data_IF_464837072327
#
_entry.id   IF_464837072327
#
_cell.length_a   1.000
_cell.length_b   1.000
_cell.length_c   1.000
_cell.angle_alpha   90.00
_cell.angle_beta   90.00
_cell.angle_gamma   90.00
#
_symmetry.space_group_name_H-M   'P 1'
#
loop_
_entity.id
_entity.type
_entity.pdbx_description
1 polymer ?
#
# COMPACT_ATOMS: atom_id res chain seq x y z
N UNK A 1 10.40 -32.02 5.36
CA UNK A 1 10.53 -30.65 4.78
C UNK A 1 9.97 -30.37 4.25
N UNK A 2 9.39 -31.07 2.92
CA UNK A 2 9.09 -31.03 1.60
C UNK A 2 8.02 -29.90 1.40
N UNK A 3 6.67 -30.09 2.37
CA UNK A 3 5.69 -29.35 2.20
C UNK A 3 5.26 -27.71 2.19
N UNK A 4 6.47 -26.94 2.94
CA UNK A 4 6.56 -25.79 2.83
C UNK A 4 6.81 -24.72 1.53
N UNK A 5 7.50 -25.25 0.74
CA UNK A 5 8.03 -24.69 -0.71
C UNK A 5 6.74 -24.62 -1.21
N UNK A 6 5.68 -25.51 -1.25
CA UNK A 6 4.29 -25.11 -2.52
C UNK A 6 3.96 -23.76 -1.58
N UNK A 7 3.82 -23.48 -0.53
CA UNK A 7 2.34 -22.72 -0.26
C UNK A 7 3.69 -21.47 0.00
N UNK A 8 4.90 -21.03 0.18
CA UNK A 8 5.98 -20.23 -0.28
C UNK A 8 5.80 -20.03 -1.57
N UNK A 9 5.93 -20.31 -2.73
CA UNK A 9 5.48 -20.47 -3.89
C UNK A 9 4.40 -19.27 -4.39
N UNK A 10 3.02 -19.94 -3.99
CA UNK A 10 1.83 -20.01 -4.07
C UNK A 10 1.44 -18.44 -3.86
N UNK A 11 1.99 -17.97 -2.49
CA UNK A 11 1.97 -17.10 -2.10
C UNK A 11 2.72 -16.02 -2.24
N UNK A 12 3.86 -16.60 -3.18
CA UNK A 12 4.87 -15.13 -3.85
C UNK A 12 4.24 -14.93 -5.17
N UNK A 13 4.19 -15.76 -5.91
CA UNK A 13 3.15 -16.41 -6.78
C UNK A 13 1.76 -14.75 -6.92
N UNK A 14 0.85 -15.50 -5.76
CA UNK A 14 -0.25 -14.57 -5.76
C UNK A 14 0.38 -12.67 -5.76
N UNK A 15 1.47 -12.53 -5.35
CA UNK A 15 2.33 -11.02 -4.38
C UNK A 15 2.72 -10.31 -5.46
N UNK A 16 3.05 -11.13 -6.57
CA UNK A 16 3.98 -10.85 -7.88
C UNK A 16 2.71 -10.50 -9.07
N UNK A 17 2.03 -11.44 -8.82
CA UNK A 17 0.45 -11.07 -10.60
C UNK A 17 0.12 -9.74 -9.47
N UNK A 18 -0.39 -9.65 -8.62
CA UNK A 18 -0.97 -8.01 -7.80
C UNK A 18 -0.23 -7.27 -8.85
N UNK A 19 1.10 -7.36 -7.96
CA UNK A 19 1.83 -5.86 -8.33
C UNK A 19 1.86 -5.89 -10.33
N UNK A 20 2.30 -6.83 -10.60
CA UNK A 20 2.11 -7.15 -12.44
C UNK A 20 0.07 -6.40 -12.82
N UNK A 21 -0.56 -6.68 -12.54
CA UNK A 21 -1.84 -6.04 -12.76
C UNK A 21 -2.34 -5.10 -11.98
N UNK A 22 -1.40 -3.99 -11.25
CA UNK A 22 -1.46 -3.09 -10.80
C UNK A 22 -2.86 -3.41 -9.83
N UNK A 23 -3.01 -4.03 -8.68
CA UNK A 23 -3.75 -4.35 -7.72
C UNK A 23 -3.40 -3.43 -6.72
N UNK A 24 -4.45 -2.57 -5.76
CA UNK A 24 -4.31 -1.76 -4.77
C UNK A 24 -4.38 -2.95 -3.40
N UNK A 25 -5.47 -3.67 -3.39
CA UNK A 25 -5.30 -4.48 -2.33
C UNK A 25 -5.56 -6.34 -2.98
N UNK A 26 -4.78 -6.70 -2.15
CA UNK A 26 -5.43 -8.58 -2.04
C UNK A 26 -6.07 -8.98 -0.97
N UNK A 27 -7.17 -9.39 -1.07
CA UNK A 27 -8.01 -9.97 -0.28
C UNK A 27 -8.20 -11.53 0.26
N UNK A 28 -7.60 -12.16 1.07
CA UNK A 28 -7.90 -13.42 1.87
C UNK A 28 -8.76 -14.16 2.45
N UNK A 29 -10.07 -14.41 1.67
CA UNK A 29 -11.03 -14.29 2.79
C UNK A 29 -11.69 -15.68 2.94
N UNK A 30 -11.67 -15.80 4.03
CA UNK A 30 -11.70 -17.15 4.39
C UNK A 30 -13.75 -17.48 4.58
N UNK A 31 -14.50 -18.84 3.77
CA UNK A 31 -15.41 -18.85 3.54
C UNK A 31 -15.86 -20.90 3.85
N UNK A 32 -16.88 -20.85 4.09
CA UNK A 32 -17.40 -22.10 5.20
C UNK A 32 -16.72 -23.18 3.89
N UNK A 33 -16.39 -22.84 2.09
CA UNK A 33 -15.90 -23.79 1.31
C UNK A 33 -14.62 -23.82 1.26
N UNK A 34 -14.00 -22.92 1.59
CA UNK A 34 -12.70 -22.35 1.87
C UNK A 34 -11.69 -21.40 1.47
N UNK A 35 -11.39 -20.82 1.05
CA UNK A 35 -10.44 -19.47 0.89
C UNK A 35 -10.33 -19.00 -0.87
N UNK A 36 -10.94 -17.72 -0.50
CA UNK A 36 -11.19 -17.38 -1.74
C UNK A 36 -9.70 -15.88 -1.92
N UNK A 37 -9.30 -15.70 -3.07
CA UNK A 37 -8.19 -14.89 -2.89
C UNK A 37 -8.58 -14.15 -4.05
N UNK A 38 -8.76 -12.55 -3.83
CA UNK A 38 -9.33 -11.36 -5.11
C UNK A 38 -8.85 -10.93 -4.93
N UNK A 39 -8.06 -9.92 -5.93
CA UNK A 39 -7.62 -8.77 -6.32
C UNK A 39 -8.42 -7.37 -6.43
N UNK A 40 -8.16 -6.09 -5.71
CA UNK A 40 -8.91 -5.03 -6.34
C UNK A 40 -8.19 -4.35 -7.24
N UNK A 41 -8.27 -4.33 -8.35
CA UNK A 41 -8.46 -3.42 -9.59
C UNK A 41 -9.07 -2.28 -9.85
N UNK A 42 -8.95 -0.84 -10.04
CA UNK A 42 -9.30 -0.13 -10.25
C UNK A 42 -10.69 0.07 -9.55
N UNK A 43 -10.89 -0.41 -8.00
CA UNK A 43 -11.91 0.01 -7.64
C UNK A 43 -12.69 -1.59 -6.89
N UNK A 44 -12.65 -1.90 -8.40
CA UNK A 44 -13.50 -3.01 -7.93
C UNK A 44 -12.60 -4.83 -8.01
N UNK A 45 -13.13 -5.92 -7.55
CA UNK A 45 -12.82 -6.90 -6.57
C UNK A 45 -13.00 -8.30 -7.66
N UNK A 46 -11.82 -8.74 -8.57
CA UNK A 46 -11.99 -9.23 -9.21
C UNK A 46 -11.49 -10.97 -8.46
N UNK A 47 -12.04 -12.06 -8.19
CA UNK A 47 -11.46 -13.45 -8.00
C UNK A 47 -10.59 -13.99 -8.96
N UNK A 48 -9.49 -14.50 -8.17
CA UNK A 48 -7.96 -14.83 -9.08
C UNK A 48 -7.28 -16.35 -8.40
N UNK A 49 -7.98 -16.52 -7.53
CA UNK A 49 -7.37 -18.18 -7.11
C UNK A 49 -8.79 -18.47 -5.80
N UNK A 50 -8.50 -19.80 -5.89
CA UNK A 50 -9.29 -20.11 -5.11
C UNK A 50 -8.68 -21.73 -4.35
N UNK A 51 -8.03 -21.26 -3.57
CA UNK A 51 -7.02 -22.56 -3.00
C UNK A 51 -7.71 -23.83 -2.34
N UNK A 52 -7.38 -24.64 -2.72
CA UNK A 52 -8.15 -26.13 -1.92
C UNK A 52 -8.31 -25.65 0.16
N UNK A 53 -9.08 -26.25 0.64
CA UNK A 53 -9.44 -25.93 2.12
C UNK A 53 -8.44 -26.06 2.85
N UNK A 54 -7.53 -27.26 2.81
CA UNK A 54 -6.38 -27.51 3.35
C UNK A 54 -5.31 -26.66 3.55
N UNK A 55 -5.16 -26.18 2.50
CA UNK A 55 -4.08 -24.81 2.40
C UNK A 55 -4.40 -23.49 2.98
N UNK A 56 -5.87 -23.20 3.16
CA UNK A 56 -6.47 -21.73 4.19
C UNK A 56 -5.27 -21.66 5.58
N UNK A 57 -5.30 -22.03 6.32
CA UNK A 57 -4.43 -22.41 6.94
C UNK A 57 -2.79 -21.79 7.52
N UNK A 58 -2.50 -22.55 6.15
CA UNK A 58 -0.79 -22.76 5.97
C UNK A 58 -1.04 -21.01 5.51
N UNK A 59 -1.60 -20.74 4.17
CA UNK A 59 -1.77 -20.05 3.47
C UNK A 59 -1.37 -18.29 4.72
N UNK A 60 -2.83 -18.42 5.41
CA UNK A 60 -2.99 -17.04 6.74
C UNK A 60 -1.77 -17.30 7.25
N UNK A 61 -0.93 -18.56 8.09
CA UNK A 61 0.05 -18.26 8.77
C UNK A 61 0.95 -17.97 8.13
N UNK A 62 1.55 -18.34 6.57
CA UNK A 62 2.88 -17.61 6.02
C UNK A 62 2.80 -16.11 5.83
N UNK A 63 1.51 -15.46 5.81
CA UNK A 63 0.95 -14.36 5.55
C UNK A 63 1.74 -13.56 7.02
N UNK A 64 1.10 -14.06 8.23
CA UNK A 64 0.97 -13.14 9.09
C UNK A 64 2.76 -13.62 9.60
N UNK A 65 3.39 -14.16 9.23
CA UNK A 65 5.10 -14.74 9.45
C UNK A 65 5.85 -13.66 8.57
N UNK A 66 5.14 -13.62 7.16
CA UNK A 66 5.64 -11.92 6.42
C UNK A 66 5.69 -10.89 7.06
N UNK A 67 4.47 -10.51 7.88
CA UNK A 67 3.94 -9.61 8.58
C UNK A 67 5.16 -9.25 9.91
N UNK A 68 5.43 -10.20 10.78
CA UNK A 68 6.12 -10.69 11.96
C UNK A 68 4.51 -10.42 12.84
N UNK A 69 3.42 -11.07 12.32
CA UNK A 69 2.45 -11.35 13.38
C UNK A 69 2.55 -12.32 13.99
N UNK A 70 1.34 -12.60 15.65
CA UNK A 70 1.39 -13.66 15.94
C UNK A 70 0.40 -14.69 15.30
N UNK A 71 0.94 -15.97 14.67
CA UNK A 71 0.51 -17.37 14.45
C UNK A 71 -0.95 -17.70 15.24
N UNK A 72 -0.79 -18.12 16.62
CA UNK A 72 -1.24 -18.70 17.03
C UNK A 72 -2.33 -17.96 18.37
N UNK A 73 -2.27 -16.24 18.01
CA UNK A 73 -3.21 -15.55 18.08
C UNK A 73 -4.67 -15.71 16.91
N UNK A 74 -5.54 -15.83 17.02
CA UNK A 74 -6.83 -16.00 15.96
C UNK A 74 -8.05 -15.02 16.28
N UNK A 75 -8.48 -14.88 17.76
CA UNK A 75 -9.42 -13.93 18.21
C UNK A 75 -9.33 -13.19 17.29
N UNK A 76 -8.34 -11.94 17.47
CA UNK A 76 -8.21 -10.27 18.06
C UNK A 76 -7.60 -10.14 16.47
N UNK A 77 -7.94 -8.67 15.89
CA UNK A 77 -7.39 -8.45 14.97
C UNK A 77 -5.99 -7.98 15.15
N UNK A 78 -5.30 -8.17 14.16
CA UNK A 78 -3.74 -7.83 13.37
C UNK A 78 -3.77 -7.04 12.92
N UNK A 79 -2.85 -5.84 12.73
CA UNK A 79 -2.27 -5.56 11.76
C UNK A 79 -0.98 -5.58 11.51
N UNK A 80 0.37 -5.22 10.40
CA UNK A 80 1.98 -5.55 9.69
C UNK A 80 1.88 -4.89 9.04
N UNK A 81 3.29 -4.41 8.58
CA UNK A 81 3.73 -4.61 7.19
C UNK A 81 4.77 -5.29 6.68
N UNK A 82 4.84 -5.35 5.77
CA UNK A 82 6.63 -6.25 5.06
C UNK A 82 6.90 -5.73 3.80
N UNK A 83 8.10 -5.76 3.37
CA UNK A 83 8.25 -5.22 1.98
C UNK A 83 8.78 -6.56 0.92
N UNK A 84 8.47 -6.36 -0.39
CA UNK A 84 8.75 -7.59 -1.42
C UNK A 84 9.48 -6.94 -2.55
N UNK A 85 10.73 -7.21 -2.93
CA UNK A 85 11.04 -6.83 -4.01
C UNK A 85 10.33 -7.36 -5.58
N UNK A 86 10.06 -6.81 -6.22
CA UNK A 86 9.83 -7.25 -7.69
C UNK A 86 10.10 -6.46 -8.70
N UNK A 87 10.50 -7.15 -9.86
CA UNK A 87 11.28 -6.30 -10.70
C UNK A 87 12.24 -5.27 -10.66
N UNK A 88 12.92 -5.40 -9.67
CA UNK A 88 13.73 -4.39 -9.39
C UNK A 88 13.83 -3.25 -8.54
N UNK A 89 11.93 -3.14 -8.11
CA UNK A 89 10.90 -2.30 -7.52
C UNK A 89 10.66 -2.95 -5.81
N UNK A 90 11.08 -2.18 -4.78
CA UNK A 90 10.31 -2.25 -3.83
C UNK A 90 9.09 -1.89 -3.68
N UNK A 91 7.75 -2.53 -3.28
CA UNK A 91 6.70 -2.87 -2.50
C UNK A 91 6.41 -2.92 -1.39
N UNK A 92 5.98 -1.97 -0.63
CA UNK A 92 5.54 -1.89 0.85
C UNK A 92 3.91 -2.15 1.21
N UNK A 93 4.32 -3.22 1.78
CA UNK A 93 2.37 -3.98 1.92
C UNK A 93 2.08 -3.97 3.71
N UNK A 94 1.02 -3.10 3.42
CA UNK A 94 0.16 -2.83 4.79
C UNK A 94 -0.94 -4.48 4.68
N UNK A 95 -0.72 -4.98 6.33
CA UNK A 95 -1.19 -6.42 6.13
C UNK A 95 -2.46 -5.91 7.60
N UNK A 96 -3.60 -6.25 7.17
CA UNK A 96 -4.58 -6.23 8.10
C UNK A 96 -5.24 -7.58 8.23
N UNK A 97 -5.36 -8.13 9.34
CA UNK A 97 -5.57 -9.75 9.79
C UNK A 97 -7.32 -9.11 10.74
N UNK A 98 -8.29 -9.62 10.27
CA UNK A 98 -9.58 -9.84 11.15
C UNK A 98 -9.94 -11.23 10.95
N UNK A 99 -10.25 -11.80 12.47
CA UNK A 99 -11.03 -13.10 12.78
C UNK A 99 -12.52 -12.77 12.17
N UNK A 100 -13.08 -14.09 11.81
CA UNK A 100 -14.45 -14.16 11.08
C UNK A 100 -14.90 -15.73 11.41
N UNK A 101 -16.11 -15.67 11.20
CA UNK A 101 -16.48 -16.81 11.61
C UNK A 101 -15.98 -18.40 10.84
N UNK A 102 -15.61 -18.21 9.67
CA UNK A 102 -14.64 -19.08 9.19
C UNK A 102 -13.31 -19.51 8.96
N UNK A 103 -13.03 -18.54 10.13
CA UNK A 103 -11.18 -18.39 10.17
C UNK A 103 -10.97 -17.01 10.34
N UNK A 104 -9.93 -16.60 9.21
CA UNK A 104 -9.16 -15.59 9.31
C UNK A 104 -8.99 -15.11 8.07
N UNK A 105 -9.96 -13.35 8.09
CA UNK A 105 -9.49 -12.76 6.40
C UNK A 105 -8.44 -11.70 6.74
N UNK A 106 -8.11 -12.04 6.09
CA UNK A 106 -6.09 -10.94 5.52
C UNK A 106 -6.37 -10.06 4.35
N UNK A 107 -6.59 -9.02 4.82
CA UNK A 107 -6.21 -7.50 3.44
C UNK A 107 -4.82 -7.26 3.41
N UNK A 108 -4.14 -6.99 2.17
CA UNK A 108 -2.63 -6.87 1.81
C UNK A 108 -3.17 -5.59 0.66
N UNK A 109 -2.80 -4.45 1.15
CA UNK A 109 -2.83 -3.15 0.62
C UNK A 109 -1.53 -2.62 -0.03
N UNK A 110 -1.27 -2.79 -1.36
CA UNK A 110 0.30 -2.55 -1.95
C UNK A 110 0.32 -0.71 -1.68
N UNK A 111 1.29 -0.71 -1.40
CA UNK A 111 2.41 0.67 -1.29
C UNK A 111 3.04 0.83 -2.57
N UNK A 112 2.52 0.90 -3.71
CA UNK A 112 3.49 1.49 -5.03
C UNK A 112 4.18 2.46 -4.20
N UNK A 113 5.59 2.66 -3.71
CA UNK A 113 6.51 3.76 -4.44
C UNK A 113 6.54 4.06 -5.16
N UNK A 114 5.67 4.94 -5.71
CA UNK A 114 5.94 5.32 -6.91
C UNK A 114 7.12 6.69 -6.54
N UNK A 115 8.62 6.12 -6.97
CA UNK A 115 9.71 6.86 -6.14
C UNK A 115 9.85 8.37 -7.55
N UNK A 116 8.88 8.64 -7.93
CA UNK A 116 8.75 9.80 -8.73
C UNK A 116 8.25 10.76 -8.00
N UNK A 117 8.96 11.87 -7.20
CA UNK A 117 8.26 13.26 -7.11
C UNK A 117 8.35 13.74 -7.96
N UNK A 118 6.86 13.68 -8.42
CA UNK A 118 6.79 14.78 -9.62
C UNK A 118 7.00 16.33 -8.77
N UNK A 119 7.31 16.92 -10.00
CA UNK A 119 7.25 18.52 -9.70
C UNK A 119 6.08 18.95 -9.92
N UNK A 120 5.74 20.25 -9.36
CA UNK A 120 5.16 21.01 -9.53
C UNK A 120 4.66 21.38 -10.53
N UNK A 121 5.32 21.80 -11.60
CA UNK A 121 4.88 21.36 -13.53
C UNK A 121 4.35 20.36 -14.17
N UNK A 122 4.53 19.27 -13.47
CA UNK A 122 4.11 17.73 -13.84
C UNK A 122 2.91 17.72 -13.12
N UNK A 123 2.44 18.64 -12.24
CA UNK A 123 1.01 17.75 -11.78
C UNK A 123 -0.37 18.25 -12.38
N UNK A 124 -0.03 18.86 -13.94
CA UNK A 124 -0.93 19.59 -14.68
C UNK A 124 -1.74 20.47 -14.06
N UNK A 125 -1.85 21.54 -13.38
CA UNK A 125 -1.93 23.09 -13.11
C UNK A 125 -1.79 23.82 -14.25
N UNK A 126 -2.94 24.03 -14.63
CA UNK A 126 -2.69 25.37 -15.57
C UNK A 126 -1.86 26.33 -15.49
N UNK A 127 -1.26 26.82 -16.15
CA UNK A 127 0.17 28.14 -16.08
C UNK A 127 -0.26 29.09 -15.21
N UNK A 128 -1.16 29.66 -15.28
CA UNK A 128 -1.94 30.77 -14.56
C UNK A 128 -1.90 30.43 -12.87
N UNK A 129 -2.35 29.78 -12.56
CA UNK A 129 -2.64 28.85 -11.09
C UNK A 129 -1.27 28.54 -10.68
N UNK A 130 -0.52 27.64 -11.88
CA UNK A 130 0.50 27.47 -11.11
C UNK A 130 1.33 28.21 -10.67
N UNK A 131 1.72 29.31 -11.54
CA UNK A 131 2.00 30.74 -11.06
C UNK A 131 1.71 31.71 -9.96
N UNK A 132 0.50 31.19 -9.33
CA UNK A 132 -0.32 31.71 -8.08
C UNK A 132 0.81 30.97 -6.88
N UNK A 133 0.29 29.69 -7.40
CA UNK A 133 1.21 28.58 -5.78
C UNK A 133 2.50 28.38 -5.93
N UNK A 134 2.99 28.84 -6.80
CA UNK A 134 4.65 28.91 -6.46
C UNK A 134 4.67 30.27 -6.07
N UNK A 135 4.24 31.47 -6.04
CA UNK A 135 4.25 32.80 -5.45
C UNK A 135 3.36 33.11 -3.69
N UNK A 136 2.41 31.63 -3.39
CA UNK A 136 2.18 31.52 -2.32
C UNK A 136 3.36 30.65 -1.61
N UNK A 137 3.83 29.62 -2.04
CA UNK A 137 4.85 28.93 -1.45
C UNK A 137 6.34 29.73 -1.17
N UNK A 138 6.26 30.35 -2.16
CA UNK A 138 7.80 31.00 -1.90
C UNK A 138 7.49 32.74 -0.31
N UNK A 139 6.56 32.64 0.23
CA UNK A 139 5.68 33.19 0.73
C UNK A 139 6.86 32.87 2.41
N UNK A 140 7.87 33.73 2.82
CA UNK A 140 8.49 33.41 4.50
C UNK A 140 7.07 33.19 5.39
N UNK A 141 6.39 33.21 5.25
CA UNK A 141 5.13 33.12 6.86
C UNK A 141 3.59 32.71 6.19
N UNK A 142 3.06 32.16 6.58
CA UNK A 142 1.32 31.92 6.33
C UNK A 142 1.51 30.54 6.96
N UNK A 143 0.24 30.67 6.38
CA UNK A 143 -0.60 28.84 6.38
C UNK A 143 -0.71 28.44 5.20
N UNK A 144 -0.71 27.34 3.99
CA UNK A 144 -1.47 26.74 3.20
C UNK A 144 -1.90 25.37 3.35
N UNK A 145 -3.31 25.49 3.28
CA UNK A 145 -4.59 24.01 3.76
C UNK A 145 -4.58 23.53 2.09
N UNK A 146 -4.13 22.34 1.99
CA UNK A 146 -4.53 21.11 0.85
C UNK A 146 -5.41 20.38 1.10
N UNK A 147 -6.73 20.53 0.43
CA UNK A 147 -7.38 19.83 1.06
C UNK A 147 -8.70 19.24 -0.03
N UNK A 148 -9.05 18.12 0.72
CA UNK A 148 -10.11 16.71 -0.56
C UNK A 148 -10.23 15.63 -0.27
N UNK A 149 -10.75 14.88 -1.10
CA UNK A 149 -11.08 13.59 -0.57
C UNK A 149 -9.80 12.51 -0.95
N UNK A 150 -9.77 11.16 -0.47
CA UNK A 150 -8.75 10.11 -1.11
C UNK A 150 -8.67 10.10 -2.23
N UNK A 151 -7.30 9.78 -2.34
CA UNK A 151 -6.70 9.71 -3.70
C UNK A 151 -6.71 11.01 -4.78
N UNK A 152 -7.24 11.84 -4.65
CA UNK A 152 -7.05 13.28 -5.11
C UNK A 152 -5.78 14.10 -5.49
N UNK A 153 -4.63 13.32 -4.94
CA UNK A 153 -2.83 13.75 -4.62
C UNK A 153 -2.48 15.06 -4.03
N UNK A 154 -3.58 14.97 -2.79
CA UNK A 154 -3.11 15.85 -1.67
C UNK A 154 -1.59 16.20 -1.25
N UNK A 155 -0.96 14.89 -0.90
CA UNK A 155 0.09 14.23 -0.51
C UNK A 155 1.25 14.47 -1.45
N UNK A 156 0.65 14.11 -3.10
CA UNK A 156 1.73 14.21 -4.18
C UNK A 156 2.13 16.05 -4.26
N UNK A 157 0.61 16.85 -3.86
CA UNK A 157 0.77 18.62 -4.13
C UNK A 157 1.76 18.69 -3.13
N UNK A 158 1.49 18.08 -1.95
CA UNK A 158 2.42 19.00 -0.75
C UNK A 158 3.78 18.70 -1.40
N UNK A 159 4.20 17.06 -1.33
CA UNK A 159 5.54 16.49 -1.32
C UNK A 159 6.01 17.74 -2.83
N UNK A 160 5.19 17.68 -3.85
CA UNK A 160 5.99 18.64 -5.17
C UNK A 160 6.30 20.08 -4.82
N UNK A 161 5.06 20.52 -3.77
CA UNK A 161 5.78 21.96 -3.44
C UNK A 161 6.75 21.85 -2.38
N UNK A 162 6.78 20.97 -1.72
CA UNK A 162 8.17 21.23 -0.34
C UNK A 162 9.47 20.60 -1.39
N UNK A 163 9.23 19.75 -2.62
CA UNK A 163 10.73 20.02 -3.49
C UNK A 163 11.38 21.16 -4.35
N UNK A 164 9.86 21.85 -4.48
CA UNK A 164 10.30 23.36 -5.26
C UNK A 164 10.73 24.37 -4.30
N UNK A 165 10.13 24.24 -2.65
CA UNK A 165 11.32 24.87 -2.06
C UNK A 165 12.00 25.00 -1.09
N UNK A 166 12.55 23.10 -1.89
CA UNK A 166 13.80 22.77 -1.02
C UNK A 166 15.16 23.47 -2.04
N UNK A 167 15.80 23.86 -0.99
CA UNK A 167 16.91 24.52 -1.27
C UNK A 167 18.44 24.52 -0.13
N UNK A 168 19.72 24.24 -0.15
CA UNK A 168 20.25 24.36 0.44
C UNK A 168 20.49 25.44 2.31
N UNK A 169 20.21 26.45 1.51
CA UNK A 169 19.56 27.41 2.75
C UNK A 169 18.53 27.16 3.90
N UNK A 170 17.41 26.18 3.47
CA UNK A 170 16.62 26.09 4.11
C UNK A 170 16.15 25.05 4.93
N UNK A 171 15.78 24.63 6.12
CA UNK A 171 15.42 23.59 6.85
C UNK A 171 14.15 23.57 6.55
N UNK A 172 13.43 22.25 6.22
CA UNK A 172 12.11 21.42 5.97
C UNK A 172 12.27 20.31 7.07
N UNK A 173 10.63 20.52 7.98
CA UNK A 173 10.30 19.91 8.59
C UNK A 173 9.19 18.88 8.19
N UNK A 174 9.00 17.77 7.83
CA UNK A 174 7.60 17.36 7.79
C UNK A 174 7.14 16.55 9.15
N UNK A 175 5.74 16.43 9.29
CA UNK A 175 5.57 15.85 10.56
C UNK A 175 4.68 14.61 9.77
N UNK A 176 4.24 13.15 9.72
CA UNK A 176 3.45 12.34 8.92
C UNK A 176 3.12 11.22 9.93
N UNK A 177 1.84 10.88 9.67
CA UNK A 177 1.51 9.69 10.13
C UNK A 177 0.12 9.25 8.99
N UNK A 178 1.15 8.20 8.41
CA UNK A 178 3.18 7.53 8.52
C UNK A 178 3.16 8.28 7.53
N UNK A 179 5.06 8.64 7.03
CA UNK A 179 5.22 8.84 6.25
C UNK A 179 5.18 7.83 5.06
N UNK A 180 4.88 9.11 4.19
CA UNK A 180 4.42 8.38 2.37
C UNK A 180 5.44 8.03 1.88
N UNK A 181 6.23 9.49 1.73
CA UNK A 181 7.64 9.34 0.67
C UNK A 181 8.71 9.29 1.69
N UNK A 182 9.61 8.56 1.14
CA UNK A 182 11.18 8.51 1.99
C UNK A 182 12.56 8.64 0.93
#
# INVERSE_FOLDING_TARGET
MYKRQPIIRLVNSVLFQAVRQRASDIHFESFERGLVVRYRIDGVLYPVLTPPKHLQASIIARLKIMASLNIAEKRLPQDGRFRIRTAGKDVDLRVSVLPTSHGERVVLRLLEKENRLLNLSEMGFEQDRLGIIQQLIALSHGIILVTGPTGSGKTTTLYAALTHINAPDKNIITVEDPVEYQ
#
